data_IF_608665245616
#
_entry.id   IF_608665245616
#
_cell.length_a   1.000
_cell.length_b   1.000
_cell.length_c   1.000
_cell.angle_alpha   90.00
_cell.angle_beta   90.00
_cell.angle_gamma   90.00
#
_symmetry.space_group_name_H-M   'P 1'
#
loop_
_entity.id
_entity.type
_entity.pdbx_description
1 polymer ?
#
# COMPACT_ATOMS: atom_id res chain seq x y z
N UNK A 1 12.47 -4.89 -3.34
CA UNK A 1 11.89 -5.15 -4.37
C UNK A 1 11.19 -6.28 -3.99
N UNK A 2 11.32 -7.53 -3.94
CA UNK A 2 10.30 -8.64 -3.07
C UNK A 2 10.12 -8.89 -1.86
N UNK A 3 10.89 -8.29 -0.85
CA UNK A 3 10.34 -8.61 0.35
C UNK A 3 9.52 -7.29 1.06
N UNK A 4 9.40 -6.53 0.89
CA UNK A 4 8.66 -5.34 0.93
C UNK A 4 7.59 -5.88 0.64
N UNK A 5 6.93 -5.88 -0.81
CA UNK A 5 6.00 -6.15 -1.68
C UNK A 5 4.95 -7.95 -0.68
N UNK A 6 5.98 -8.73 -0.78
CA UNK A 6 5.95 -10.04 -0.10
C UNK A 6 5.17 -10.09 1.63
N UNK A 7 5.79 -8.81 2.19
CA UNK A 7 5.43 -8.40 3.38
C UNK A 7 4.19 -7.92 3.43
N UNK A 8 3.68 -7.12 2.98
CA UNK A 8 2.49 -6.22 2.41
C UNK A 8 1.56 -6.98 2.43
N UNK A 9 1.62 -7.96 1.39
CA UNK A 9 0.84 -9.16 0.81
C UNK A 9 0.42 -9.79 1.64
N UNK A 10 1.54 -10.42 2.79
CA UNK A 10 0.98 -11.68 4.04
C UNK A 10 0.52 -10.41 4.66
N UNK A 11 0.69 -9.70 5.35
CA UNK A 11 -0.28 -9.18 6.12
C UNK A 11 -1.48 -8.80 5.64
N UNK A 12 -1.89 -8.04 4.24
CA UNK A 12 -3.30 -7.88 4.21
C UNK A 12 -4.13 -8.89 4.02
N UNK A 13 -4.85 -8.72 5.09
CA UNK A 13 -6.49 -9.72 5.17
C UNK A 13 -7.39 -9.24 4.84
N UNK A 14 -7.40 -8.10 3.76
CA UNK A 14 -8.34 -7.47 3.09
C UNK A 14 -8.33 -6.51 1.89
N UNK A 15 -8.99 -7.34 0.71
CA UNK A 15 -9.17 -6.85 -0.13
C UNK A 15 -8.13 -5.43 -1.08
N UNK A 16 -7.40 -5.89 -1.89
CA UNK A 16 -6.56 -5.25 -2.97
C UNK A 16 -7.60 -4.73 -3.93
N UNK A 17 -8.09 -3.15 -4.17
CA UNK A 17 -8.51 -3.04 -5.24
C UNK A 17 -7.56 -1.83 -6.67
N UNK A 18 -7.00 -2.52 -7.80
CA UNK A 18 -6.35 -1.69 -8.76
C UNK A 18 -7.12 -1.01 -9.40
N UNK A 19 -6.85 0.33 -9.41
CA UNK A 19 -7.22 1.42 -10.41
C UNK A 19 -7.19 1.40 -12.14
N UNK A 20 -8.20 1.39 -13.25
CA UNK A 20 -7.74 0.67 -14.44
C UNK A 20 -6.43 1.28 -14.82
N UNK A 21 -6.08 2.47 -14.55
CA UNK A 21 -4.71 2.86 -14.49
C UNK A 21 -3.45 2.41 -13.71
N UNK A 22 -3.50 1.49 -13.52
CA UNK A 22 -2.35 0.42 -12.25
C UNK A 22 -1.55 1.55 -11.81
N UNK A 23 -2.23 2.62 -11.62
CA UNK A 23 -0.98 3.81 -10.68
C UNK A 23 -1.68 4.00 -9.86
N UNK A 24 -2.90 3.43 -8.97
CA UNK A 24 -3.15 3.83 -7.32
C UNK A 24 -3.90 2.27 -7.53
N UNK A 25 -3.88 2.06 -6.46
CA UNK A 25 -4.32 0.90 -5.30
C UNK A 25 -4.62 1.48 -3.90
N UNK A 26 -5.61 0.85 -3.99
CA UNK A 26 -6.71 1.22 -2.58
C UNK A 26 -6.52 -0.33 -1.86
N UNK A 27 -6.27 -0.22 -0.65
CA UNK A 27 -5.71 -1.13 0.38
C UNK A 27 -6.60 -1.09 1.67
N UNK A 28 -7.16 -2.29 2.04
CA UNK A 28 -7.83 -2.08 3.20
C UNK A 28 -6.98 -2.95 3.92
N UNK A 29 -7.09 -2.64 5.56
CA UNK A 29 -6.29 -3.24 6.72
C UNK A 29 -7.19 -3.50 7.58
N UNK A 30 -7.02 -4.21 7.86
CA UNK A 30 -8.08 -4.85 9.34
C UNK A 30 -7.44 -4.16 10.89
N UNK A 31 -6.60 -3.33 10.79
CA UNK A 31 -6.17 -2.27 12.11
C UNK A 31 -5.56 -1.05 11.38
N UNK A 32 -5.93 0.18 12.35
CA UNK A 32 -5.41 1.34 12.08
C UNK A 32 -3.80 1.54 12.55
N UNK A 33 -3.41 0.62 13.28
CA UNK A 33 -1.95 0.63 13.71
C UNK A 33 -1.16 0.32 12.35
N UNK A 34 -1.74 -1.12 11.97
CA UNK A 34 -1.12 -1.75 10.93
C UNK A 34 -0.95 -0.88 9.46
N UNK A 35 -2.19 -0.01 9.39
CA UNK A 35 -2.02 0.77 8.19
C UNK A 35 -1.52 2.61 8.71
N UNK A 36 -0.77 2.85 9.70
CA UNK A 36 -0.03 3.52 10.00
C UNK A 36 1.53 2.97 9.71
N UNK A 37 1.83 1.66 10.01
CA UNK A 37 2.65 1.11 10.16
C UNK A 37 3.52 1.22 8.50
N UNK A 38 2.01 0.61 7.62
CA UNK A 38 2.24 0.42 6.35
C UNK A 38 2.36 1.48 5.56
N UNK A 39 1.58 2.57 5.80
CA UNK A 39 2.24 3.68 5.82
C UNK A 39 3.70 4.70 5.35
N UNK A 40 4.38 4.64 6.78
CA UNK A 40 5.12 4.53 7.29
C UNK A 40 6.44 4.22 6.31
N UNK A 41 6.31 2.62 6.28
CA UNK A 41 7.78 1.69 5.63
C UNK A 41 6.88 2.50 3.93
N UNK A 42 5.90 2.11 3.66
CA UNK A 42 5.45 2.40 2.04
C UNK A 42 5.79 3.91 1.53
N UNK A 43 5.52 4.97 2.42
CA UNK A 43 5.60 6.36 2.07
C UNK A 43 7.13 6.39 1.40
N UNK A 44 7.19 7.32 0.33
CA UNK A 44 8.60 7.14 -0.17
C UNK A 44 9.19 6.05 -0.39
N UNK A 45 8.66 4.75 -0.51
CA UNK A 45 9.58 3.38 -1.39
C UNK A 45 10.04 3.74 -2.76
N UNK A 46 11.25 3.47 -3.15
CA UNK A 46 11.73 3.87 -4.20
C UNK A 46 11.64 2.55 -5.41
N UNK A 47 10.76 2.60 -6.24
CA UNK A 47 10.13 1.22 -6.97
C UNK A 47 11.51 1.15 -8.22
N UNK A 48 12.53 2.16 -7.94
CA UNK A 48 13.11 1.87 -9.20
C UNK A 48 12.70 3.36 -10.07
N UNK A 49 13.67 3.36 -11.14
CA UNK A 49 13.35 4.64 -12.12
C UNK A 49 13.22 5.96 -11.78
N UNK A 50 13.34 6.32 -10.62
CA UNK A 50 12.82 7.58 -9.40
C UNK A 50 11.29 7.91 -9.71
N UNK A 51 10.56 6.33 -9.05
CA UNK A 51 9.55 6.42 -9.07
C UNK A 51 9.30 6.00 -7.70
N UNK A 52 8.79 6.86 -6.84
CA UNK A 52 8.36 7.30 -5.47
C UNK A 52 6.84 6.75 -5.49
N UNK A 53 6.95 5.37 -4.36
CA UNK A 53 5.40 5.26 -4.04
C UNK A 53 5.08 6.06 -2.95
N UNK A 54 3.45 6.57 -3.70
CA UNK A 54 3.06 7.52 -3.05
C UNK A 54 1.76 6.68 -1.68
N UNK A 55 1.97 6.99 -0.25
CA UNK A 55 0.67 5.86 0.26
C UNK A 55 -0.28 7.77 0.72
N UNK A 56 -1.49 7.02 0.80
CA UNK A 56 -2.36 7.46 1.34
C UNK A 56 -3.46 7.58 1.93
N UNK A 57 -3.98 7.87 3.19
CA UNK A 57 -5.13 7.24 3.85
C UNK A 57 -6.29 7.85 2.71
N UNK A 58 -7.34 7.04 2.58
CA UNK A 58 -8.38 7.37 1.90
C UNK A 58 -9.78 7.71 2.97
N UNK A 59 -10.55 8.63 2.15
CA UNK A 59 -11.69 9.00 3.22
C UNK A 59 -12.01 7.86 2.56
N UNK A 60 -12.23 7.07 1.92
CA UNK A 60 -13.43 6.72 0.78
C UNK A 60 -13.08 4.96 2.17
N UNK A 61 -14.23 4.01 2.42
CA UNK A 61 -13.97 2.55 2.93
C UNK A 61 -14.38 1.66 1.61
N UNK A 62 -13.86 0.69 1.35
CA UNK A 62 -14.12 -0.24 0.43
C UNK A 62 -15.40 -1.14 0.68
#
# INVERSE_FOLDING_TARGET
PAFAFSFILLTISVGLFLSRDHKMALIQMTTIEEAIQCLIDLHNYNMGNNHHLKVSFSKSTI
#
